data_IF_833830247300
#
_entry.id   IF_833830247300
#
_cell.length_a   1.000
_cell.length_b   1.000
_cell.length_c   1.000
_cell.angle_alpha   90.00
_cell.angle_beta   90.00
_cell.angle_gamma   90.00
#
_symmetry.space_group_name_H-M   'P 1'
#
loop_
_entity.id
_entity.type
_entity.pdbx_description
1 polymer ?
#
# COMPACT_ATOMS: atom_id res chain seq x y z
N UNK A 1 9.21 -23.11 -16.34
CA UNK A 1 10.01 -22.55 -17.53
C UNK A 1 10.08 -21.15 -17.25
N UNK A 2 11.46 -20.28 -17.14
CA UNK A 2 11.20 -18.95 -16.47
C UNK A 2 10.67 -18.13 -17.86
N UNK A 3 10.31 -17.04 -17.31
CA UNK A 3 9.39 -16.48 -18.62
C UNK A 3 10.46 -15.25 -18.72
N UNK A 4 10.98 -14.41 -19.88
CA UNK A 4 12.11 -13.25 -19.79
C UNK A 4 11.05 -11.92 -20.09
N UNK A 5 10.94 -10.90 -19.73
CA UNK A 5 10.56 -9.61 -19.90
C UNK A 5 11.52 -9.41 -21.49
N UNK A 6 11.36 -8.41 -22.30
CA UNK A 6 11.99 -8.16 -22.81
C UNK A 6 11.70 -6.26 -23.38
N UNK A 7 10.53 -5.86 -22.62
CA UNK A 7 9.84 -4.73 -23.00
C UNK A 7 9.12 -4.15 -22.57
N UNK A 8 8.58 -2.83 -22.23
CA UNK A 8 7.50 -2.31 -21.64
C UNK A 8 6.68 -1.40 -22.07
N UNK A 9 5.34 -1.49 -22.59
CA UNK A 9 4.95 -0.01 -23.98
C UNK A 9 4.26 1.00 -22.48
N UNK A 10 4.58 2.01 -22.48
CA UNK A 10 3.33 3.21 -22.09
C UNK A 10 2.48 4.07 -22.80
N UNK A 11 1.57 4.58 -22.65
CA UNK A 11 0.78 5.28 -23.63
C UNK A 11 0.75 6.33 -22.50
N UNK A 12 1.23 7.74 -23.26
CA UNK A 12 1.41 8.88 -23.17
C UNK A 12 -0.06 9.36 -22.86
N UNK A 13 -0.47 9.68 -21.85
CA UNK A 13 -2.18 10.44 -21.57
C UNK A 13 -2.09 11.59 -21.85
N UNK A 14 -1.17 12.72 -21.99
CA UNK A 14 -1.86 13.88 -22.95
C UNK A 14 -1.79 14.01 -24.34
N UNK A 15 -0.54 13.23 -24.81
CA UNK A 15 -0.56 13.05 -26.50
C UNK A 15 -0.87 11.73 -27.27
N UNK A 16 -1.44 10.52 -26.06
CA UNK A 16 -1.87 9.49 -26.63
C UNK A 16 -0.66 8.78 -27.78
N UNK A 17 0.79 9.40 -27.49
CA UNK A 17 1.80 8.41 -28.34
C UNK A 17 2.08 7.36 -27.63
N UNK A 18 2.46 6.21 -27.93
CA UNK A 18 3.25 4.76 -27.42
C UNK A 18 4.55 4.71 -27.36
N UNK A 19 4.94 4.58 -25.85
CA UNK A 19 6.60 4.40 -25.95
C UNK A 19 6.55 3.33 -25.72
N UNK A 20 7.93 2.52 -26.08
CA UNK A 20 8.67 1.26 -26.13
C UNK A 20 9.33 1.56 -25.66
N UNK A 21 9.79 0.72 -24.12
CA UNK A 21 11.00 0.92 -23.35
C UNK A 21 11.61 -0.52 -23.25
N UNK A 22 12.70 -0.84 -24.12
CA UNK A 22 13.99 -2.40 -24.63
C UNK A 22 14.76 -2.33 -22.69
N UNK A 23 14.86 -3.37 -22.33
CA UNK A 23 15.50 -3.41 -21.12
C UNK A 23 16.11 -5.02 -21.19
N UNK A 24 17.20 -5.25 -20.23
CA UNK A 24 17.70 -6.36 -19.93
C UNK A 24 17.08 -6.86 -18.68
N UNK A 25 16.95 -5.43 -17.70
CA UNK A 25 16.47 -5.94 -16.25
C UNK A 25 14.96 -4.64 -16.50
N UNK A 26 13.97 -5.39 -15.34
CA UNK A 26 12.84 -4.44 -15.14
C UNK A 26 12.37 -4.00 -13.59
N UNK A 27 12.00 -3.43 -13.16
CA UNK A 27 11.52 -3.61 -11.92
C UNK A 27 9.78 -2.98 -12.12
N UNK A 28 9.20 -3.70 -10.88
CA UNK A 28 8.11 -3.33 -10.86
C UNK A 28 7.98 -2.58 -9.37
N UNK A 29 7.76 -0.76 -9.75
CA UNK A 29 7.57 -0.31 -8.66
C UNK A 29 6.02 0.44 -8.41
N UNK A 30 4.63 -0.52 -9.22
CA UNK A 30 3.95 0.35 -9.36
C UNK A 30 2.78 0.28 -8.19
N UNK A 31 3.20 -0.67 -7.45
CA UNK A 31 2.54 -0.89 -6.24
C UNK A 31 1.02 -1.82 -6.39
N UNK A 32 0.60 -2.17 -7.93
CA UNK A 32 -0.27 -2.43 -8.32
C UNK A 32 0.03 -3.94 -9.45
N UNK A 33 1.57 -3.72 -8.96
CA UNK A 33 2.19 -5.14 -9.83
C UNK A 33 1.48 -4.96 -11.43
N UNK A 34 1.60 -3.99 -11.85
CA UNK A 34 0.86 -3.71 -12.92
C UNK A 34 1.66 -4.23 -14.29
N UNK A 35 3.73 -4.21 -14.15
CA UNK A 35 4.21 -4.78 -14.96
C UNK A 35 4.49 -6.49 -14.97
N UNK A 36 4.58 -6.57 -13.52
CA UNK A 36 4.63 -7.96 -13.30
C UNK A 36 3.51 -9.18 -13.81
N UNK A 37 2.32 -8.55 -13.60
CA UNK A 37 0.95 -8.63 -13.78
C UNK A 37 0.79 -9.13 -15.46
N UNK A 38 1.59 -7.81 -16.13
CA UNK A 38 1.27 -8.10 -17.45
C UNK A 38 2.36 -8.72 -18.32
N UNK A 39 3.12 -8.84 -17.52
CA UNK A 39 4.35 -9.98 -17.92
C UNK A 39 3.73 -11.95 -18.05
N UNK A 40 2.91 -11.56 -16.97
CA UNK A 40 2.42 -13.10 -16.50
C UNK A 40 3.76 -13.83 -15.16
N UNK A 41 3.89 -12.60 -14.50
CA UNK A 41 4.46 -12.94 -13.07
C UNK A 41 3.17 -14.04 -12.26
N UNK A 42 3.84 -14.59 -10.92
CA UNK A 42 2.96 -14.95 -10.25
C UNK A 42 2.63 -14.04 -9.39
N UNK A 43 1.08 -13.89 -9.00
CA UNK A 43 0.50 -13.10 -7.54
C UNK A 43 -0.20 -13.40 -6.89
N UNK A 44 -0.70 -12.96 -5.88
CA UNK A 44 -2.14 -13.06 -5.18
C UNK A 44 -2.57 -12.06 -4.92
N UNK A 45 -3.98 -11.80 -4.52
CA UNK A 45 -4.86 -10.61 -4.31
C UNK A 45 -5.51 -11.84 -3.24
N UNK A 46 -6.31 -10.71 -2.23
CA UNK A 46 -7.22 -10.93 -1.15
C UNK A 46 -6.31 -11.13 0.05
N UNK A 47 -7.58 -12.22 1.06
CA UNK A 47 -6.51 -12.60 2.41
C UNK A 47 -6.61 -14.10 2.02
N UNK A 48 -5.32 -14.95 2.12
CA UNK A 48 -4.64 -15.95 2.16
C UNK A 48 -5.26 -16.73 3.18
N UNK A 49 -5.87 -18.10 3.28
CA UNK A 49 -6.33 -18.47 4.72
C UNK A 49 -5.29 -19.31 5.71
N UNK A 50 -5.71 -19.84 6.80
CA UNK A 50 -4.64 -20.17 7.50
C UNK A 50 -3.91 -21.40 7.00
N UNK A 51 -4.46 -22.29 6.36
CA UNK A 51 -4.14 -23.30 5.77
C UNK A 51 -3.50 -22.99 4.54
N UNK A 52 -3.40 -21.71 4.15
CA UNK A 52 -2.19 -21.37 3.19
C UNK A 52 -1.17 -21.09 3.30
N UNK A 53 -1.56 -19.94 4.76
CA UNK A 53 -0.28 -18.72 5.44
C UNK A 53 0.32 -20.12 6.38
N UNK A 54 -0.22 -20.71 7.01
CA UNK A 54 0.02 -20.69 8.47
C UNK A 54 0.25 -19.62 9.40
N UNK A 55 -0.68 -18.49 9.23
CA UNK A 55 -0.95 -17.31 9.93
C UNK A 55 -1.85 -17.19 11.14
N UNK A 56 -1.02 -17.29 12.56
CA UNK A 56 -2.02 -17.26 13.44
C UNK A 56 -3.75 -16.12 13.05
N UNK A 57 -3.11 -15.30 12.32
CA UNK A 57 -4.57 -14.24 12.59
C UNK A 57 -5.01 -14.57 10.73
N UNK A 58 -4.75 -15.20 10.11
CA UNK A 58 -5.48 -15.03 9.27
C UNK A 58 -7.09 -16.00 8.97
N UNK A 59 -7.54 -15.85 8.35
CA UNK A 59 -8.77 -16.64 8.34
C UNK A 59 -8.66 -18.10 7.66
N UNK A 60 -10.00 -18.32 8.26
CA UNK A 60 -10.03 -19.67 8.45
C UNK A 60 -9.83 -20.49 6.76
N UNK A 61 -10.67 -19.01 6.18
CA UNK A 61 -10.73 -19.56 4.33
C UNK A 61 -10.38 -18.33 3.74
N UNK A 62 -9.79 -18.55 2.71
CA UNK A 62 -8.94 -17.33 1.94
C UNK A 62 -10.58 -16.46 1.63
N UNK A 63 -10.23 -14.92 1.46
CA UNK A 63 -11.28 -14.60 0.58
C UNK A 63 -10.87 -13.17 -0.31
N UNK A 64 -11.42 -12.14 -0.84
CA UNK A 64 -11.34 -11.49 -1.12
C UNK A 64 -10.68 -9.49 -0.73
N UNK A 65 -11.22 -9.41 0.22
CA UNK A 65 -10.69 -8.52 1.15
C UNK A 65 -9.47 -8.05 1.27
N UNK A 66 -9.26 -6.67 0.95
CA UNK A 66 -8.08 -6.10 0.75
C UNK A 66 -7.85 -4.70 1.94
N UNK A 67 -7.14 -4.21 2.51
CA UNK A 67 -6.94 -3.38 2.82
C UNK A 67 -7.40 -1.78 1.71
N UNK A 68 -8.52 -1.22 2.17
CA UNK A 68 -8.98 -0.26 0.91
C UNK A 68 -8.39 1.03 0.54
N UNK A 69 -9.27 2.04 -0.26
CA UNK A 69 -8.87 3.28 -0.63
C UNK A 69 -9.24 4.27 -0.13
N UNK A 70 -8.47 5.22 0.47
CA UNK A 70 -8.71 6.33 1.34
C UNK A 70 -9.04 7.35 0.51
N UNK A 71 -9.99 8.16 1.00
CA UNK A 71 -10.54 9.52 0.50
C UNK A 71 -10.44 10.56 1.89
N UNK A 72 -9.54 11.13 1.74
CA UNK A 72 -8.98 12.83 2.94
C UNK A 72 -9.68 13.33 2.29
N UNK A 73 -9.69 14.26 3.48
CA UNK A 73 -10.74 15.61 3.07
C UNK A 73 -10.12 16.40 4.99
N UNK A 74 -10.44 18.19 4.69
CA UNK A 74 -10.59 18.63 5.40
C UNK A 74 -11.58 20.27 5.24
N UNK A 75 -11.58 20.27 6.04
CA UNK A 75 -12.73 21.52 6.71
C UNK A 75 -11.85 22.73 6.93
N UNK A 76 -11.82 24.09 6.46
CA UNK A 76 -10.94 25.06 7.52
C UNK A 76 -11.94 26.33 7.63
N UNK A 77 -11.42 26.61 9.22
CA UNK A 77 -12.62 27.81 9.80
C UNK A 77 -12.27 29.19 8.89
N UNK A 78 -13.82 30.00 8.71
CA UNK A 78 -13.46 30.95 8.10
C UNK A 78 -14.15 31.90 9.18
N UNK A 79 -13.73 33.42 8.93
CA UNK A 79 -14.18 34.63 9.49
C UNK A 79 -15.97 34.63 9.60
N UNK A 80 -16.43 34.24 8.30
CA UNK A 80 -17.37 34.59 7.57
C UNK A 80 -18.14 33.54 7.48
N UNK A 81 -19.69 33.38 7.58
CA UNK A 81 -20.43 32.15 7.48
C UNK A 81 -20.13 31.26 5.47
N UNK A 82 -19.95 29.79 6.13
CA UNK A 82 -19.81 29.68 4.64
C UNK A 82 -20.76 28.83 4.08
N UNK A 83 -21.73 28.89 3.15
CA UNK A 83 -22.72 27.81 2.91
C UNK A 83 -22.38 26.69 2.09
N UNK A 84 -23.13 25.88 2.20
CA UNK A 84 -22.90 24.36 1.46
C UNK A 84 -24.00 23.75 0.55
N UNK A 85 -24.02 23.29 -0.50
CA UNK A 85 -25.32 22.73 -1.59
C UNK A 85 -26.02 21.48 -0.89
N UNK A 86 -27.06 21.17 -0.76
CA UNK A 86 -27.92 19.94 -0.11
C UNK A 86 -27.59 18.37 -1.19
N UNK A 87 -26.48 18.20 -1.62
CA UNK A 87 -25.87 17.43 -2.46
C UNK A 87 -27.19 16.10 -2.60
N UNK A 88 -28.59 16.25 -3.22
CA UNK A 88 -29.22 15.31 -3.17
C UNK A 88 -28.63 13.98 -4.24
N UNK A 89 -27.22 14.22 -5.11
CA UNK A 89 -26.94 13.21 -5.58
C UNK A 89 -25.60 12.05 -4.44
N UNK A 90 -25.67 12.75 -3.55
CA UNK A 90 -24.19 12.46 -2.58
C UNK A 90 -25.31 11.45 -1.79
N UNK A 91 -24.74 10.10 -1.26
CA UNK A 91 -25.07 9.39 -0.18
C UNK A 91 -25.93 10.64 0.77
N UNK A 92 -27.09 9.77 1.33
CA UNK A 92 -28.33 10.93 2.69
C UNK A 92 -27.86 10.22 3.83
N UNK A 93 -27.32 11.00 4.50
CA UNK A 93 -27.25 10.73 6.05
C UNK A 93 -28.54 11.52 7.17
N UNK A 94 -28.42 11.24 8.00
CA UNK A 94 -29.09 11.42 9.04
C UNK A 94 -28.63 11.74 10.27
N UNK A 95 -28.96 12.02 11.32
CA UNK A 95 -28.75 12.22 12.66
C UNK A 95 -27.58 10.89 13.33
N UNK A 96 -28.05 9.13 13.37
CA UNK A 96 -27.68 8.36 13.60
C UNK A 96 -26.55 7.82 12.30
N UNK A 97 -26.58 8.12 11.51
CA UNK A 97 -25.51 8.16 10.65
C UNK A 97 -23.81 8.90 9.94
N UNK A 98 -24.73 10.19 10.49
CA UNK A 98 -23.59 11.51 10.35
C UNK A 98 -22.52 11.28 11.24
N UNK A 99 -21.32 11.32 10.89
CA UNK A 99 -19.86 11.39 11.56
C UNK A 99 -19.71 13.12 11.73
N UNK A 100 -19.72 13.46 12.89
CA UNK A 100 -19.56 15.00 13.10
C UNK A 100 -18.47 15.51 13.26
N UNK A 101 -17.39 15.07 12.38
CA UNK A 101 -15.78 15.69 12.28
C UNK A 101 -15.80 17.05 10.95
N UNK A 102 -14.52 17.43 11.59
CA UNK A 102 -13.99 18.74 10.98
C UNK A 102 -12.90 18.13 9.68
N UNK A 103 -12.73 16.58 9.30
CA UNK A 103 -11.56 16.36 8.44
C UNK A 103 -11.52 14.85 8.61
N UNK A 104 -11.84 14.46 7.12
CA UNK A 104 -11.46 12.66 7.29
C UNK A 104 -10.06 12.80 6.96
N UNK A 105 -9.58 11.56 7.65
CA UNK A 105 -8.18 10.73 7.49
C UNK A 105 -8.34 9.65 7.19
N UNK A 106 -7.34 8.69 7.43
CA UNK A 106 -7.11 7.51 6.99
C UNK A 106 -8.70 6.64 6.97
N UNK A 107 -9.08 6.70 8.15
CA UNK A 107 -10.20 6.26 8.07
C UNK A 107 -11.20 5.86 7.26
N UNK A 108 -11.45 6.63 6.76
CA UNK A 108 -12.24 7.12 5.60
C UNK A 108 -11.82 6.23 4.25
N UNK A 109 -12.46 5.06 4.50
CA UNK A 109 -11.85 4.41 3.24
C UNK A 109 -12.87 3.14 2.63
N UNK A 110 -12.44 3.32 1.57
CA UNK A 110 -14.05 2.15 0.64
C UNK A 110 -13.34 1.23 -0.06
N UNK A 111 -14.01 0.45 -0.56
CA UNK A 111 -13.95 -0.40 -1.69
C UNK A 111 -12.62 -1.34 -1.10
N UNK A 112 -13.48 -2.35 0.62
CA UNK A 112 -12.25 -3.14 1.19
C UNK A 112 -12.55 -4.50 0.27
N UNK A 113 -13.99 -4.56 -0.14
CA UNK A 113 -14.10 -6.00 -0.56
C UNK A 113 -13.71 -6.08 -2.39
N UNK A 114 -13.58 -4.76 -3.02
CA UNK A 114 -13.76 -4.84 -4.16
C UNK A 114 -12.19 -4.91 -4.60
N UNK A 115 -12.14 -4.96 -6.27
CA UNK A 115 -10.67 -5.19 -6.64
C UNK A 115 -10.41 -3.57 -7.04
N UNK A 116 -8.78 -3.41 -6.67
CA UNK A 116 -8.67 -2.01 -6.26
C UNK A 116 -8.07 -1.47 -7.97
N UNK A 117 -7.89 -2.06 -8.95
CA UNK A 117 -7.30 -2.06 -10.04
C UNK A 117 -8.55 -1.63 -10.64
N UNK A 118 -9.48 -2.35 -10.87
CA UNK A 118 -10.96 -2.32 -12.00
C UNK A 118 -11.82 -1.98 -11.27
N UNK A 119 -11.76 -1.72 -10.21
CA UNK A 119 -13.56 -1.08 -9.63
C UNK A 119 -12.39 0.55 -8.97
N UNK A 120 -11.45 0.97 -9.28
CA UNK A 120 -10.86 2.03 -8.60
C UNK A 120 -11.71 3.10 -8.71
N UNK A 121 -12.42 3.82 -10.13
CA UNK A 121 -13.24 4.52 -10.54
C UNK A 121 -14.57 4.47 -9.50
N UNK A 122 -14.95 3.44 -9.36
CA UNK A 122 -16.23 3.56 -8.37
C UNK A 122 -16.00 3.67 -6.84
N UNK A 123 -14.96 2.95 -6.51
CA UNK A 123 -14.27 3.00 -4.90
C UNK A 123 -13.86 4.42 -4.85
N UNK A 124 -13.52 5.16 -5.26
CA UNK A 124 -12.92 6.65 -5.13
C UNK A 124 -14.44 7.02 -5.39
N UNK A 125 -15.29 7.26 -6.34
CA UNK A 125 -16.70 8.07 -6.51
C UNK A 125 -17.72 7.75 -5.74
N UNK A 126 -17.60 6.32 -4.47
CA UNK A 126 -18.08 5.97 -3.67
C UNK A 126 -18.08 6.89 -2.25
N UNK A 127 -16.59 7.15 -2.23
CA UNK A 127 -16.17 7.96 -1.52
C UNK A 127 -16.04 9.35 -1.26
N UNK A 128 -16.62 9.72 -2.67
CA UNK A 128 -16.60 11.01 -2.53
C UNK A 128 -18.07 11.41 -2.53
N UNK A 129 -19.14 10.32 -3.04
CA UNK A 129 -20.37 10.46 -2.40
C UNK A 129 -20.75 10.89 -0.81
N UNK A 130 -19.85 9.85 0.10
CA UNK A 130 -20.12 9.81 1.65
C UNK A 130 -19.30 11.14 1.76
N UNK A 131 -18.17 11.70 1.57
CA UNK A 131 -17.60 12.92 2.04
C UNK A 131 -18.74 14.20 2.03
N UNK A 132 -19.50 14.14 0.43
CA UNK A 132 -20.07 15.33 0.53
C UNK A 132 -21.04 15.14 0.90
N UNK A 133 -21.93 13.77 0.82
CA UNK A 133 -23.27 14.24 1.85
C UNK A 133 -23.11 14.08 2.98
N UNK A 134 -22.22 13.54 3.83
CA UNK A 134 -22.00 13.60 5.07
C UNK A 134 -22.16 15.24 5.71
N UNK A 135 -20.74 16.06 5.07
CA UNK A 135 -20.74 17.26 4.72
C UNK A 135 -22.62 18.34 4.45
N UNK A 136 -22.65 18.01 3.97
CA UNK A 136 -23.87 18.71 3.32
C UNK A 136 -25.19 18.38 4.70
N UNK A 137 -25.06 17.03 5.30
CA UNK A 137 -25.93 17.08 6.58
C UNK A 137 -25.47 18.07 7.33
N UNK A 138 -23.88 17.90 7.64
CA UNK A 138 -23.78 18.75 8.58
C UNK A 138 -23.91 20.32 8.73
N UNK A 139 -23.89 20.56 7.39
CA UNK A 139 -23.87 21.96 6.92
C UNK A 139 -25.32 22.35 6.81
N UNK A 140 -26.54 21.76 6.58
CA UNK A 140 -28.05 22.04 6.81
C UNK A 140 -28.74 21.77 7.45
N UNK A 141 -28.35 20.19 7.98
CA UNK A 141 -29.36 19.33 9.25
C UNK A 141 -29.45 18.72 10.20
N UNK A 142 -27.89 18.86 10.73
CA UNK A 142 -27.26 18.57 11.52
C UNK A 142 -27.87 19.22 12.75
N UNK A 143 -28.89 19.15 13.91
CA UNK A 143 -29.04 19.54 14.96
C UNK A 143 -27.54 20.25 15.46
N UNK A 144 -26.28 20.22 15.29
CA UNK A 144 -25.10 20.66 15.44
C UNK A 144 -24.81 21.38 14.39
N UNK A 145 -24.81 22.02 13.26
CA UNK A 145 -25.13 23.13 12.04
C UNK A 145 -24.49 24.38 12.66
N UNK A 146 -24.76 24.92 13.41
CA UNK A 146 -23.97 26.18 14.24
C UNK A 146 -23.27 25.99 14.28
N UNK A 147 -22.36 24.98 14.95
CA UNK A 147 -20.64 24.54 15.10
C UNK A 147 -20.08 24.42 13.32
N UNK A 148 -20.59 23.92 12.71
CA UNK A 148 -20.28 24.02 11.15
C UNK A 148 -20.28 25.35 10.24
N UNK A 149 -21.41 26.28 10.78
CA UNK A 149 -21.75 27.68 9.67
C UNK A 149 -20.52 28.00 9.40
N UNK A 150 -19.18 28.21 9.86
CA UNK A 150 -18.30 29.34 9.34
C UNK A 150 -16.92 27.97 8.96
N UNK A 151 -17.35 27.01 8.65
CA UNK A 151 -16.49 26.28 8.02
C UNK A 151 -16.57 25.82 7.03
N UNK A 152 -15.66 25.89 5.93
CA UNK A 152 -15.84 25.79 4.25
C UNK A 152 -14.80 24.12 4.30
N UNK A 153 -15.84 23.21 3.55
CA UNK A 153 -14.92 21.94 3.10
C UNK A 153 -13.78 23.06 2.10
N UNK A 154 -12.28 22.63 2.62
CA UNK A 154 -11.31 23.23 1.76
C UNK A 154 -10.57 22.40 0.67
N UNK A 155 -11.01 21.05 1.27
CA UNK A 155 -9.93 20.06 0.58
C UNK A 155 -10.38 18.35 0.07
N UNK A 156 -10.72 18.11 -0.85
CA UNK A 156 -11.31 16.89 -0.78
C UNK A 156 -10.43 15.95 -1.81
N UNK A 157 -8.99 14.85 -1.43
CA UNK A 157 -8.15 13.69 -2.36
C UNK A 157 -9.22 13.57 -3.52
N UNK A 158 -8.84 14.12 -4.89
CA UNK A 158 -9.18 13.50 -5.85
C UNK A 158 -9.11 12.08 -6.57
N UNK A 159 -7.74 11.90 -5.77
CA UNK A 159 -6.70 10.62 -5.64
C UNK A 159 -7.00 9.53 -4.98
N UNK A 160 -7.83 8.36 -4.86
CA UNK A 160 -7.33 7.44 -3.82
C UNK A 160 -6.47 7.54 -3.23
N UNK A 161 -6.11 6.71 -1.78
CA UNK A 161 -4.75 6.50 -1.01
C UNK A 161 -4.87 4.96 -1.13
N UNK A 162 -4.37 3.83 -2.20
CA UNK A 162 -4.64 2.68 -2.21
C UNK A 162 -3.51 2.73 -1.29
N UNK A 163 -4.09 1.33 -0.64
CA UNK A 163 -2.74 0.13 0.16
C UNK A 163 -2.45 -1.03 -0.38
N UNK A 164 -3.52 -1.84 -0.56
CA UNK A 164 -3.26 -3.00 -1.04
C UNK A 164 -3.90 -3.31 -2.68
N UNK A 165 -3.55 -4.39 -3.33
CA UNK A 165 -4.04 -4.70 -4.89
C UNK A 165 -3.19 -6.34 -4.62
N UNK A 166 -2.39 -6.27 -5.58
CA UNK A 166 -1.45 -7.52 -6.80
C UNK A 166 -0.67 -7.71 -5.58
N UNK A 167 -0.01 -8.42 -4.97
CA UNK A 167 1.28 -8.81 -4.42
C UNK A 167 2.05 -9.90 -5.09
N UNK A 168 2.89 -9.29 -5.92
CA UNK A 168 3.85 -10.58 -6.95
C UNK A 168 4.69 -11.49 -6.30
N UNK A 169 5.25 -13.09 -6.32
CA UNK A 169 5.40 -13.62 -6.07
C UNK A 169 6.85 -13.89 -6.14
N UNK A 170 7.63 -13.48 -5.01
CA UNK A 170 9.26 -13.86 -5.02
C UNK A 170 9.71 -15.41 -4.65
N UNK A 171 11.29 -15.78 -4.49
CA UNK A 171 11.10 -17.08 -4.10
C UNK A 171 10.93 -17.28 -2.68
N UNK A 172 10.92 -16.26 -1.49
CA UNK A 172 10.27 -15.96 -0.34
C UNK A 172 9.08 -15.32 -0.27
N UNK A 173 8.05 -15.55 0.65
CA UNK A 173 6.66 -15.26 0.86
C UNK A 173 6.85 -14.38 2.38
N UNK A 174 7.07 -13.35 2.25
CA UNK A 174 7.36 -12.98 3.74
C UNK A 174 5.37 -13.08 4.55
N UNK A 175 5.62 -13.50 5.64
CA UNK A 175 4.36 -13.84 6.90
C UNK A 175 4.38 -13.41 8.16
N UNK A 176 3.13 -13.35 8.38
CA UNK A 176 3.26 -12.68 10.13
C UNK A 176 4.28 -12.94 11.07
N UNK A 177 4.67 -14.30 10.96
CA UNK A 177 5.08 -15.13 12.14
C UNK A 177 6.73 -14.44 12.04
N UNK A 178 7.04 -14.40 10.36
CA UNK A 178 8.82 -13.61 10.12
C UNK A 178 8.68 -12.34 11.01
N UNK A 179 7.55 -11.42 10.99
CA UNK A 179 7.86 -10.29 10.95
C UNK A 179 7.80 -10.39 12.63
N UNK A 180 6.43 -11.17 13.63
CA UNK A 180 6.51 -11.19 15.08
C UNK A 180 7.69 -11.48 15.80
N UNK A 181 8.28 -12.95 14.91
CA UNK A 181 9.41 -13.31 15.49
C UNK A 181 11.09 -12.85 14.99
N UNK A 182 10.83 -11.96 14.49
CA UNK A 182 12.07 -11.06 13.77
C UNK A 182 12.87 -12.31 12.70
N UNK A 183 12.26 -13.43 11.98
CA UNK A 183 13.47 -13.99 11.31
C UNK A 183 14.30 -13.82 10.59
N UNK A 184 15.57 -14.14 11.29
CA UNK A 184 16.68 -14.11 10.39
C UNK A 184 17.00 -14.48 9.68
N UNK A 185 17.23 -13.46 7.85
CA UNK A 185 17.39 -14.34 6.91
C UNK A 185 18.75 -14.04 6.51
N UNK A 186 19.28 -15.10 5.74
CA UNK A 186 20.99 -14.64 5.84
C UNK A 186 20.97 -13.83 4.16
N UNK A 187 19.87 -13.20 3.86
CA UNK A 187 20.13 -12.23 2.83
C UNK A 187 19.17 -10.95 2.97
N UNK A 188 18.87 -11.09 4.94
CA UNK A 188 18.10 -9.79 4.78
C UNK A 188 18.71 -8.35 3.98
N UNK A 189 17.87 -7.49 3.78
CA UNK A 189 18.13 -6.56 2.95
C UNK A 189 17.28 -5.02 3.09
N UNK A 190 16.13 -4.96 4.10
CA UNK A 190 15.54 -3.74 4.33
C UNK A 190 14.97 -4.43 5.90
N UNK A 191 15.23 -3.40 6.53
CA UNK A 191 14.86 -3.11 7.84
C UNK A 191 13.32 -2.27 7.75
N UNK A 192 12.26 -2.86 8.56
CA UNK A 192 11.15 -2.23 8.79
C UNK A 192 10.71 -2.31 9.71
N UNK A 193 10.02 -0.99 10.19
CA UNK A 193 9.91 -0.54 11.71
C UNK A 193 8.78 -0.29 12.08
N UNK A 194 7.60 -0.06 10.61
CA UNK A 194 6.48 -0.02 11.10
C UNK A 194 5.63 -0.99 11.50
N UNK A 195 4.40 -1.46 12.45
CA UNK A 195 3.62 -2.38 13.37
C UNK A 195 3.05 -3.10 11.99
N UNK A 196 2.36 -3.87 12.35
CA UNK A 196 1.33 -4.40 11.55
C UNK A 196 -0.01 -3.70 11.78
N UNK A 197 -0.36 -2.70 11.07
CA UNK A 197 -1.66 -2.53 10.46
C UNK A 197 -2.38 -2.87 9.41
N UNK A 198 -3.64 -3.34 10.01
CA UNK A 198 -4.31 -4.11 8.63
C UNK A 198 -5.89 -3.22 9.16
N UNK A 199 -6.81 -2.69 7.91
CA UNK A 199 -7.44 -1.93 8.07
C UNK A 199 -8.62 -3.34 7.34
N UNK A 200 -9.80 -2.86 8.53
CA UNK A 200 -11.25 -3.98 8.08
C UNK A 200 -12.06 -2.64 7.53
N UNK A 201 -13.84 -3.32 6.90
CA UNK A 201 -14.47 -2.74 7.20
C UNK A 201 -15.37 -2.24 8.11
N UNK A 202 -15.63 -0.92 8.67
CA UNK A 202 -16.44 -0.77 9.62
C UNK A 202 -17.99 -0.13 9.12
N UNK A 203 -18.39 -0.45 9.13
CA UNK A 203 -20.36 -0.32 9.07
C UNK A 203 -20.69 0.55 10.26
N UNK A 204 -20.65 1.67 9.74
CA UNK A 204 -21.73 2.58 10.36
C UNK A 204 -23.31 1.75 10.66
N UNK A 205 -23.27 2.09 11.96
CA UNK A 205 -24.95 1.68 12.54
C UNK A 205 -25.79 2.42 11.96
N UNK A 206 -26.98 1.49 11.60
CA UNK A 206 -27.96 2.13 10.59
C UNK A 206 -28.09 3.10 9.36
N UNK A 207 -26.67 2.62 9.03
CA UNK A 207 -26.29 2.94 7.42
C UNK A 207 -26.48 1.89 6.66
N UNK A 208 -27.33 1.73 5.33
CA UNK A 208 -27.78 0.85 4.61
C UNK A 208 -26.34 0.21 3.46
N UNK A 209 -25.77 1.09 3.15
CA UNK A 209 -24.86 1.13 2.03
C UNK A 209 -23.55 0.65 2.37
N UNK A 210 -22.79 0.73 1.35
CA UNK A 210 -21.41 0.06 1.20
C UNK A 210 -20.52 0.53 2.64
N UNK A 211 -19.62 0.13 3.61
CA UNK A 211 -19.10 1.08 4.24
C UNK A 211 -18.00 1.83 3.66
N UNK A 212 -18.14 2.62 4.24
CA UNK A 212 -17.27 4.09 3.97
C UNK A 212 -16.08 4.28 4.87
N UNK A 213 -16.32 3.48 6.09
CA UNK A 213 -14.94 3.73 6.84
C UNK A 213 -14.52 2.33 7.27
N UNK A 214 -12.99 2.77 7.71
CA UNK A 214 -12.07 1.72 8.24
C UNK A 214 -12.39 1.27 9.72
N UNK A 215 -12.19 0.27 10.15
CA UNK A 215 -11.22 0.73 11.63
C UNK A 215 -9.70 -0.12 11.49
N UNK A 216 -8.71 0.21 12.03
CA UNK A 216 -7.85 -0.51 11.87
C UNK A 216 -7.30 -1.64 13.37
N UNK A 217 -6.76 -2.64 13.13
CA UNK A 217 -6.17 -3.55 13.54
C UNK A 217 -4.55 -3.25 13.57
N UNK A 218 -4.03 -2.69 14.74
CA UNK A 218 -2.50 -2.43 14.58
C UNK A 218 -1.66 -3.02 16.28
N UNK A 219 -0.82 -3.38 15.53
CA UNK A 219 -0.15 -4.14 16.32
C UNK A 219 1.39 -3.66 16.53
N UNK A 220 1.98 -3.18 17.50
CA UNK A 220 3.21 -3.00 17.53
C UNK A 220 4.09 -3.89 17.61
N UNK A 221 5.05 -3.96 16.67
CA UNK A 221 6.15 -5.80 16.74
C UNK A 221 7.68 -4.56 17.01
N UNK A 222 8.66 -5.62 16.78
CA UNK A 222 9.94 -4.85 16.66
C UNK A 222 10.57 -4.93 15.44
N UNK A 223 11.06 -4.05 15.16
CA UNK A 223 11.79 -3.57 14.07
C UNK A 223 12.52 -5.34 13.50
N UNK A 224 12.20 -5.62 11.99
CA UNK A 224 12.60 -6.79 11.24
C UNK A 224 13.30 -6.58 10.18
N UNK A 225 13.51 -7.95 9.54
CA UNK A 225 14.08 -7.65 8.08
C UNK A 225 13.41 -8.16 6.96
N UNK A 226 13.56 -7.47 5.68
CA UNK A 226 12.40 -8.24 4.52
C UNK A 226 13.79 -8.61 3.96
N UNK A 227 13.77 -10.37 3.49
CA UNK A 227 15.07 -10.51 3.00
C UNK A 227 14.91 -9.78 1.17
N UNK A 228 15.75 -10.20 0.38
CA UNK A 228 16.32 -9.80 -0.99
C UNK A 228 15.32 -10.92 -1.80
N UNK A 229 14.94 -12.10 -1.09
CA UNK A 229 14.34 -12.95 -2.02
C UNK A 229 12.57 -12.60 -2.19
N UNK A 230 12.45 -11.20 -1.26
CA UNK A 230 11.07 -10.96 -1.50
C UNK A 230 11.23 -9.93 -2.39
N UNK A 231 12.08 -9.30 -3.22
CA UNK A 231 12.06 -8.38 -4.09
C UNK A 231 12.28 -8.01 -5.61
N UNK A 232 12.39 -9.83 -5.81
CA UNK A 232 11.94 -10.42 -7.22
C UNK A 232 11.59 -11.51 -7.73
N UNK A 233 10.94 -11.52 -8.56
CA UNK A 233 9.88 -12.26 -9.48
C UNK A 233 10.81 -14.12 -9.40
N UNK A 234 9.84 -14.53 -8.77
CA UNK A 234 9.81 -16.28 -8.71
C UNK A 234 9.84 -16.24 -10.24
N UNK A 235 9.37 -16.45 -10.92
CA UNK A 235 8.82 -16.90 -12.18
C UNK A 235 9.39 -16.22 -13.25
N UNK A 236 9.50 -14.64 -13.56
CA UNK A 236 10.05 -13.79 -14.43
C UNK A 236 11.60 -13.42 -14.29
N UNK A 237 11.95 -14.07 -15.07
CA UNK A 237 13.87 -14.27 -15.10
C UNK A 237 14.67 -12.68 -14.62
N UNK A 238 14.06 -11.66 -15.18
CA UNK A 238 14.50 -10.36 -15.28
C UNK A 238 13.62 -9.33 -14.68
N UNK A 239 12.69 -9.42 -13.43
CA UNK A 239 12.04 -8.80 -12.68
C UNK A 239 11.67 -8.67 -11.26
N UNK A 240 12.91 -7.15 -11.04
CA UNK A 240 12.70 -6.62 -9.60
C UNK A 240 10.96 -6.52 -9.15
N UNK A 241 11.20 -6.34 -7.94
CA UNK A 241 9.79 -5.84 -7.27
C UNK A 241 9.97 -5.21 -5.63
N UNK A 242 9.64 -3.64 -6.17
CA UNK A 242 9.64 -3.07 -4.74
C UNK A 242 8.47 -1.59 -4.79
N UNK A 243 8.17 -1.87 -3.42
CA UNK A 243 6.73 -1.04 -2.85
C UNK A 243 5.57 -2.34 -2.43
N UNK A 244 4.69 -2.00 -2.75
CA UNK A 244 3.41 -2.42 -2.23
C UNK A 244 3.28 -3.90 -2.68
N UNK A 245 4.06 -4.31 -3.84
CA UNK A 245 3.80 -5.37 -4.58
C UNK A 245 4.89 -6.41 -4.50
N UNK A 246 5.32 -5.93 -3.54
CA UNK A 246 6.34 -7.29 -3.16
C UNK A 246 6.10 -9.17 -2.59
N UNK A 247 6.72 -9.35 -2.43
CA UNK A 247 6.26 -10.68 -2.55
C UNK A 247 6.21 -11.11 -0.51
N UNK A 248 4.37 -10.92 -0.28
CA UNK A 248 4.42 -11.22 1.17
C UNK A 248 2.98 -11.20 1.04
N UNK A 249 2.75 -11.92 2.18
CA UNK A 249 0.97 -12.63 2.52
C UNK A 249 0.73 -11.02 3.10
N UNK A 250 -0.76 -11.41 3.02
CA UNK A 250 -1.73 -9.79 3.59
C UNK A 250 -1.59 -9.39 4.65
N UNK A 251 -1.12 -10.05 5.65
CA UNK A 251 -0.86 -9.54 7.17
C UNK A 251 0.10 -8.96 6.72
N UNK A 252 1.10 -9.80 6.45
CA UNK A 252 2.55 -8.96 6.65
C UNK A 252 2.91 -7.59 5.47
N UNK A 253 2.07 -7.49 4.54
CA UNK A 253 1.58 -5.87 3.96
C UNK A 253 1.19 -5.09 4.73
N UNK A 254 0.20 -5.38 5.75
CA UNK A 254 0.01 -4.46 6.27
C UNK A 254 1.43 -3.69 7.22
N UNK A 255 2.55 -4.32 7.66
CA UNK A 255 3.44 -3.58 8.02
C UNK A 255 4.79 -3.16 7.00
N UNK A 256 4.78 -3.62 5.87
CA UNK A 256 5.55 -3.50 4.58
C UNK A 256 5.19 -2.33 3.85
N UNK A 257 3.93 -1.85 3.72
CA UNK A 257 3.67 -0.87 2.95
C UNK A 257 3.75 0.36 2.75
N UNK A 258 4.57 0.74 3.79
CA UNK A 258 4.88 1.85 3.74
C UNK A 258 5.81 2.90 3.05
N UNK A 259 5.48 4.03 2.92
CA UNK A 259 6.27 4.71 2.01
C UNK A 259 8.38 4.29 2.20
N UNK A 260 7.96 4.75 3.49
CA UNK A 260 9.69 4.58 3.92
C UNK A 260 10.32 3.60 3.63
N UNK A 261 9.83 2.14 3.70
CA UNK A 261 10.07 0.98 3.73
C UNK A 261 10.25 0.44 2.21
N UNK A 262 9.39 1.16 1.55
CA UNK A 262 9.21 1.14 -0.20
C UNK A 262 10.38 1.72 -0.85
N UNK A 263 10.14 2.94 -0.01
CA UNK A 263 12.28 3.95 -0.62
C UNK A 263 13.41 2.82 -0.36
N UNK A 264 13.43 2.05 0.71
CA UNK A 264 15.24 1.09 1.14
C UNK A 264 14.46 -0.01 0.22
N UNK A 265 13.57 -0.66 -0.10
CA UNK A 265 13.41 -1.20 -1.28
C UNK A 265 14.11 -0.97 -2.46
N UNK A 266 13.67 0.31 -3.08
CA UNK A 266 14.44 0.69 -4.01
C UNK A 266 15.67 0.23 -4.54
N UNK A 267 15.96 1.10 -3.32
CA UNK A 267 17.21 1.65 -2.89
C UNK A 267 18.24 -0.48 -3.37
N UNK A 268 17.86 -0.92 -2.67
CA UNK A 268 18.18 -2.27 -2.59
C UNK A 268 18.17 -2.98 -4.11
N UNK A 269 16.80 -2.88 -4.35
CA UNK A 269 16.66 -3.25 -6.27
C UNK A 269 17.85 -2.71 -7.13
N UNK A 270 18.13 -1.26 -6.82
CA UNK A 270 19.22 -0.17 -7.44
C UNK A 270 20.35 -1.21 -7.32
N UNK A 271 20.78 -1.21 -5.96
CA UNK A 271 21.91 -1.76 -5.99
C UNK A 271 22.64 -3.52 -6.19
N UNK A 272 20.96 -3.74 -6.34
CA UNK A 272 20.93 -5.21 -7.34
C UNK A 272 20.97 -5.21 -8.46
N UNK A 273 20.37 -4.74 -8.93
CA UNK A 273 19.94 -4.17 -10.64
C UNK A 273 21.71 -4.02 -11.39
N UNK A 274 22.63 -3.04 -10.50
CA UNK A 274 23.84 -3.00 -10.80
C UNK A 274 24.72 -4.18 -11.13
N UNK A 275 24.83 -4.99 -9.74
CA UNK A 275 25.25 -6.07 -10.24
C UNK A 275 24.89 -7.25 -10.65
N UNK A 276 23.86 -7.14 -11.30
CA UNK A 276 23.29 -8.25 -12.65
C UNK A 276 24.04 -7.08 -14.00
N UNK A 277 23.97 -6.06 -13.83
CA UNK A 277 24.57 -5.49 -14.95
C UNK A 277 25.83 -5.73 -15.41
N UNK A 278 26.64 -5.68 -14.00
CA UNK A 278 28.42 -5.93 -14.07
C UNK A 278 28.45 -7.17 -14.43
N UNK A 279 27.70 -8.40 -14.05
CA UNK A 279 28.47 -9.99 -14.08
C UNK A 279 27.32 -10.55 -14.98
N UNK A 280 26.44 -9.71 -15.98
CA UNK A 280 25.54 -10.04 -16.59
C UNK A 280 24.62 -11.24 -16.21
N UNK A 281 24.01 -11.31 -15.25
CA UNK A 281 23.33 -11.83 -14.00
C UNK A 281 22.05 -11.53 -13.72
N UNK A 282 21.26 -12.56 -13.26
CA UNK A 282 19.90 -12.38 -12.94
C UNK A 282 19.31 -11.92 -11.79
N UNK A 283 18.44 -11.28 -11.27
CA UNK A 283 18.00 -11.11 -9.76
C UNK A 283 18.37 -12.09 -9.12
N UNK A 284 18.05 -13.34 -9.62
CA UNK A 284 18.29 -14.53 -8.19
C UNK A 284 19.45 -15.00 -8.52
N UNK A 285 20.61 -14.69 -9.37
CA UNK A 285 22.19 -14.52 -8.86
C UNK A 285 22.59 -14.04 -8.25
N UNK A 286 22.34 -12.67 -7.84
CA UNK A 286 22.52 -11.61 -6.78
C UNK A 286 22.55 -12.55 -5.72
N UNK A 287 21.31 -13.24 -4.86
CA UNK A 287 21.15 -14.08 -4.52
C UNK A 287 22.34 -15.02 -3.77
N UNK A 288 22.29 -15.86 -5.12
CA UNK A 288 23.09 -17.13 -5.57
C UNK A 288 24.63 -17.36 -5.39
N UNK A 289 24.93 -16.17 -5.76
CA UNK A 289 26.35 -16.01 -6.49
C UNK A 289 27.06 -14.94 -5.72
N UNK A 290 26.41 -13.49 -5.52
CA UNK A 290 26.47 -12.21 -5.18
C UNK A 290 26.18 -11.50 -4.12
N UNK A 291 25.56 -12.40 -3.21
CA UNK A 291 25.11 -11.94 -1.93
C UNK A 291 26.14 -10.87 -1.23
N UNK A 292 27.52 -11.36 -0.64
CA UNK A 292 28.38 -10.75 -0.26
C UNK A 292 28.66 -9.16 -0.77
N UNK A 293 28.63 -9.06 -2.44
CA UNK A 293 28.51 -7.95 -2.69
C UNK A 293 27.74 -7.14 -2.56
N UNK A 294 25.97 -7.83 -2.80
CA UNK A 294 24.71 -6.68 -2.46
C UNK A 294 25.09 -6.22 -1.02
N UNK A 295 25.66 -7.10 0.27
CA UNK A 295 26.04 -6.77 1.29
C UNK A 295 26.48 -5.77 1.74
N UNK A 296 27.80 -5.79 0.42
CA UNK A 296 28.89 -4.66 0.79
C UNK A 296 28.35 -2.99 0.46
N UNK A 297 27.37 -3.66 -0.71
CA UNK A 297 26.67 -1.89 -0.98
C UNK A 297 26.09 -1.67 -0.24
N UNK A 298 24.53 -2.24 -0.02
CA UNK A 298 24.18 -2.20 1.52
C UNK A 298 24.70 -1.41 2.67
N UNK A 299 25.75 -1.97 3.29
CA UNK A 299 26.61 -1.06 4.04
C UNK A 299 27.50 -0.03 4.02
N UNK A 300 27.36 0.27 2.63
CA UNK A 300 28.42 1.66 1.89
C UNK A 300 27.49 2.81 1.74
N UNK A 301 25.92 2.00 1.49
CA UNK A 301 24.88 3.22 1.76
C UNK A 301 25.68 3.79 -0.02
N UNK A 302 24.30 4.83 -0.12
CA UNK A 302 24.50 5.43 -1.55
C UNK A 302 25.22 6.56 -1.41
N UNK A 303 26.22 7.05 -0.63
CA UNK A 303 27.43 8.13 -0.38
C UNK A 303 26.51 9.34 -0.19
N UNK A 304 25.11 9.36 -0.05
CA UNK A 304 24.38 10.61 0.20
C UNK A 304 24.17 10.65 2.45
N UNK A 305 24.33 11.90 2.71
CA UNK A 305 23.98 11.82 4.14
C UNK A 305 22.66 11.74 4.10
N UNK A 306 22.03 11.19 5.04
CA UNK A 306 20.81 11.07 5.42
C UNK A 306 20.63 9.50 5.54
N UNK A 307 20.91 8.62 4.99
CA UNK A 307 20.59 6.68 5.20
C UNK A 307 20.41 6.88 6.87
N UNK A 308 19.95 6.54 7.29
CA UNK A 308 19.54 5.47 8.83
C UNK A 308 20.72 4.26 8.60
N UNK A 309 21.53 4.82 9.19
CA UNK A 309 22.02 3.19 9.70
C UNK A 309 21.16 2.37 10.04
N UNK A 310 21.43 0.94 8.93
CA UNK A 310 20.57 0.01 10.04
C UNK A 310 20.68 0.00 11.40
N UNK A 311 19.23 0.07 12.03
CA UNK A 311 19.53 0.14 13.29
C UNK A 311 19.64 -1.54 14.01
N UNK A 312 21.41 -1.45 14.18
CA UNK A 312 21.75 -2.76 15.34
C UNK A 312 21.07 -3.13 16.50
N UNK A 313 20.08 -3.08 16.70
CA UNK A 313 19.39 -2.49 18.12
C UNK A 313 19.64 -1.80 19.38
N UNK A 314 19.85 -0.98 19.37
CA UNK A 314 19.70 -0.31 20.75
C UNK A 314 18.63 0.25 21.33
N UNK A 315 17.66 0.12 21.98
CA UNK A 315 16.65 0.69 22.74
C UNK A 315 16.92 2.01 22.79
N UNK A 316 16.08 2.88 22.07
CA UNK A 316 15.43 4.04 22.20
C UNK A 316 14.22 4.28 22.84
N UNK A 317 14.26 4.67 24.51
CA UNK A 317 13.81 4.92 25.42
C UNK A 317 12.44 6.11 25.13
N UNK A 318 11.84 5.08 24.80
CA UNK A 318 10.26 6.27 24.54
C UNK A 318 10.17 7.50 25.39
N UNK A 319 10.12 8.64 24.69
CA UNK A 319 9.48 9.72 24.93
C UNK A 319 8.10 10.53 24.20
#
# INVERSE_FOLDING_TARGET
VYKRQTAVTGQNILTGERLRFEGKLFADCTGDATVGFLAGADFRSGRESRAQSGEPSAPDKADSLVMGTSVQWYSEQTDSVCTFPECPWALQFDERTAIPITRGDWDWETGLDKDQIYDIEHIRDYALLAVYGNWAYLKNHSPQREEFARRCLAWVAYIGGKRESRRLLGDVVLREQDLIEGTRYDDAAVTATWGIDLHYPHRKDGFDGEPFLAYSDSRQIAPYPIPYRCLYSRNIDNLFMAGRDISVTHIALGSVRVMRTGGMMGEVVGMAASICRRHNASPRDVYRLYLPELKRLMSAGTGKAGFPEANTGTSAEAK
#
